data_IF_206100273531
#
_entry.id   IF_206100273531
#
_cell.length_a   1.000
_cell.length_b   1.000
_cell.length_c   1.000
_cell.angle_alpha   90.00
_cell.angle_beta   90.00
_cell.angle_gamma   90.00
#
_symmetry.space_group_name_H-M   'P 1'
#
loop_
_entity.id
_entity.type
_entity.pdbx_description
1 polymer ?
#
# COMPACT_ATOMS: atom_id res chain seq x y z
N UNK A 1 -11.07 6.82 -19.40
CA UNK A 1 -10.71 5.07 -19.43
C UNK A 1 -9.43 5.03 -18.84
N UNK A 2 -9.72 4.42 -17.68
CA UNK A 2 -8.40 3.60 -16.87
C UNK A 2 -7.46 3.35 -17.46
N UNK A 3 -5.83 3.85 -18.03
CA UNK A 3 -5.00 2.96 -18.47
C UNK A 3 -4.55 1.83 -17.70
N UNK A 4 -5.00 1.06 -18.62
CA UNK A 4 -4.33 -0.49 -18.09
C UNK A 4 -2.98 -0.38 -18.10
N UNK A 5 -2.11 -1.42 -17.52
CA UNK A 5 -0.92 -1.54 -17.23
C UNK A 5 -0.27 -2.04 -18.40
N UNK A 6 1.11 -1.33 -18.96
CA UNK A 6 1.34 -2.67 -20.19
C UNK A 6 2.17 -3.82 -20.08
N UNK A 7 2.75 -3.83 -19.19
CA UNK A 7 3.24 -4.99 -18.41
C UNK A 7 2.57 -6.38 -18.33
N UNK A 8 1.38 -5.57 -17.89
CA UNK A 8 0.03 -6.87 -17.58
C UNK A 8 -0.63 -7.37 -18.96
N UNK A 9 -0.55 -6.51 -19.83
CA UNK A 9 -1.03 -6.53 -21.25
C UNK A 9 -0.18 -7.76 -22.15
N UNK A 10 1.30 -7.77 -21.79
CA UNK A 10 2.65 -8.25 -22.48
C UNK A 10 2.16 -10.06 -21.56
N UNK A 11 2.04 -10.03 -20.41
CA UNK A 11 1.96 -11.34 -19.92
C UNK A 11 0.10 -11.99 -20.28
N UNK A 12 -0.44 -11.56 -20.69
CA UNK A 12 -1.48 -11.83 -21.01
C UNK A 12 -1.45 -12.12 -22.55
N UNK A 13 -0.92 -11.44 -23.29
CA UNK A 13 0.07 -11.85 -24.48
C UNK A 13 0.67 -12.64 -24.42
N UNK A 14 1.51 -13.28 -23.40
CA UNK A 14 2.65 -14.07 -23.79
C UNK A 14 1.42 -15.34 -23.09
N UNK A 15 0.24 -15.23 -22.62
CA UNK A 15 -0.52 -16.03 -21.73
C UNK A 15 0.38 -17.30 -20.48
N UNK A 16 1.42 -16.38 -20.03
CA UNK A 16 1.57 -16.84 -18.70
C UNK A 16 1.84 -15.23 -17.73
N UNK A 17 0.82 -15.31 -17.04
CA UNK A 17 0.53 -14.47 -15.22
C UNK A 17 1.43 -14.82 -14.65
N UNK A 18 3.07 -15.26 -14.42
CA UNK A 18 3.30 -16.24 -13.66
C UNK A 18 4.63 -14.48 -13.34
N UNK A 19 4.53 -14.21 -11.87
CA UNK A 19 6.07 -13.52 -11.27
C UNK A 19 7.07 -13.91 -11.81
N UNK A 20 7.54 -15.00 -12.37
CA UNK A 20 8.62 -15.64 -13.08
C UNK A 20 8.52 -14.98 -14.85
N UNK A 21 7.77 -14.87 -15.10
CA UNK A 21 7.87 -13.97 -16.41
C UNK A 21 7.12 -12.82 -15.95
N UNK A 22 6.86 -12.09 -15.77
CA UNK A 22 6.77 -10.58 -14.94
C UNK A 22 8.41 -10.30 -14.93
N UNK A 23 9.31 -10.94 -13.97
CA UNK A 23 10.49 -10.83 -13.50
C UNK A 23 11.66 -10.27 -15.19
N UNK A 24 11.27 -11.57 -16.08
CA UNK A 24 11.70 -12.03 -17.35
C UNK A 24 11.44 -10.80 -18.22
N UNK A 25 10.03 -10.69 -18.18
CA UNK A 25 9.34 -9.35 -19.20
C UNK A 25 10.25 -7.82 -18.68
N UNK A 26 10.32 -7.70 -17.28
CA UNK A 26 10.73 -6.46 -16.68
C UNK A 26 12.10 -6.18 -17.08
N UNK A 27 13.36 -7.22 -16.89
CA UNK A 27 14.22 -7.31 -16.89
C UNK A 27 14.65 -7.18 -18.49
N UNK A 28 14.62 -7.78 -19.85
CA UNK A 28 14.47 -7.57 -20.49
C UNK A 28 13.88 -5.87 -21.38
N UNK A 29 12.96 -5.20 -20.90
CA UNK A 29 12.54 -4.09 -21.19
C UNK A 29 13.17 -2.68 -20.31
N UNK A 30 13.96 -3.69 -19.53
CA UNK A 30 14.99 -2.68 -18.33
C UNK A 30 16.32 -2.27 -19.41
N UNK A 31 16.56 -3.63 -19.99
CA UNK A 31 17.55 -3.69 -21.05
C UNK A 31 17.71 -2.17 -22.40
N UNK A 32 16.18 -2.46 -22.76
CA UNK A 32 16.19 -1.49 -24.01
C UNK A 32 15.23 -0.44 -23.61
N UNK A 33 15.44 0.00 -22.36
CA UNK A 33 14.68 1.59 -21.90
C UNK A 33 15.79 2.00 -21.05
N UNK A 34 17.12 1.46 -20.63
CA UNK A 34 18.18 2.32 -19.65
C UNK A 34 18.67 3.80 -20.13
N UNK A 35 19.00 4.59 -19.70
CA UNK A 35 19.26 5.71 -20.40
C UNK A 35 20.93 5.55 -20.85
N UNK A 36 21.52 4.48 -20.03
CA UNK A 36 22.73 4.57 -20.64
C UNK A 36 22.76 3.37 -21.78
N UNK A 37 22.01 2.30 -22.23
CA UNK A 37 22.11 1.91 -22.96
C UNK A 37 21.06 1.95 -24.26
N UNK A 38 20.10 2.85 -24.31
CA UNK A 38 19.36 2.85 -25.56
C UNK A 38 18.88 4.04 -25.98
N UNK A 39 20.13 5.50 -24.96
CA UNK A 39 19.67 6.78 -25.53
C UNK A 39 18.61 7.45 -24.99
N UNK A 40 17.19 6.50 -24.23
CA UNK A 40 15.82 6.75 -24.29
C UNK A 40 16.36 7.95 -23.07
N UNK A 41 15.17 8.96 -23.23
CA UNK A 41 15.11 9.44 -21.96
C UNK A 41 14.54 8.92 -20.34
N UNK A 42 15.21 9.38 -18.68
CA UNK A 42 14.78 8.75 -18.12
C UNK A 42 13.25 8.24 -17.65
N UNK A 43 12.44 8.95 -17.99
CA UNK A 43 10.95 8.90 -17.63
C UNK A 43 10.83 7.58 -18.28
N UNK A 44 10.52 6.64 -19.43
CA UNK A 44 10.48 5.78 -19.87
C UNK A 44 10.51 4.56 -19.00
N UNK A 45 12.56 4.54 -18.45
CA UNK A 45 12.56 3.78 -17.18
C UNK A 45 11.64 3.94 -15.81
N UNK A 46 11.29 4.85 -15.60
CA UNK A 46 11.09 5.22 -14.52
C UNK A 46 8.99 4.57 -14.39
N UNK A 47 8.56 4.74 -15.40
CA UNK A 47 7.43 4.77 -15.70
C UNK A 47 7.61 3.06 -15.84
N UNK A 48 8.45 2.72 -16.78
CA UNK A 48 8.42 1.00 -16.66
C UNK A 48 8.66 0.47 -15.05
N UNK A 49 9.75 1.14 -14.28
CA UNK A 49 9.35 0.54 -13.16
C UNK A 49 8.68 0.77 -11.59
N UNK A 50 7.40 2.06 -12.57
CA UNK A 50 6.29 1.89 -11.59
C UNK A 50 5.37 0.45 -12.47
N UNK A 51 4.79 0.38 -13.25
CA UNK A 51 4.23 -0.49 -13.52
C UNK A 51 4.81 -1.86 -13.55
N UNK A 52 5.83 -2.28 -13.07
CA UNK A 52 6.37 -3.54 -12.41
C UNK A 52 5.74 -3.86 -11.16
N UNK A 53 5.96 -2.97 -10.44
CA UNK A 53 5.57 -2.77 -9.21
C UNK A 53 4.01 -2.67 -8.93
N UNK A 54 3.29 -2.54 -9.85
CA UNK A 54 1.78 -2.31 -10.13
C UNK A 54 1.46 -4.15 -10.62
N UNK A 55 1.97 -3.94 -11.39
CA UNK A 55 2.20 -5.58 -11.91
C UNK A 55 1.93 -7.00 -10.67
N UNK A 56 3.41 -6.81 -10.31
CA UNK A 56 3.77 -7.40 -9.27
C UNK A 56 2.75 -7.81 -8.04
N UNK A 57 2.30 -6.44 -7.65
CA UNK A 57 1.39 -6.54 -6.39
C UNK A 57 0.12 -7.26 -7.14
N UNK A 58 -0.55 -7.04 -8.76
CA UNK A 58 -1.58 -7.50 -8.87
C UNK A 58 -1.72 -9.14 -9.11
N UNK A 59 -0.46 -9.49 -9.56
CA UNK A 59 -0.45 -10.83 -9.35
C UNK A 59 -0.32 -11.73 -7.93
N UNK A 60 0.54 -11.15 -6.94
CA UNK A 60 0.43 -11.28 -5.72
C UNK A 60 -0.75 -11.41 -5.30
N UNK A 61 -1.96 -10.84 -5.61
CA UNK A 61 -3.03 -10.70 -5.18
C UNK A 61 -3.68 -11.80 -5.05
N UNK A 62 -3.57 -12.30 -6.84
CA UNK A 62 -4.15 -13.67 -7.41
C UNK A 62 -5.82 -13.91 -7.62
N UNK A 63 -6.01 -14.73 -8.18
CA UNK A 63 -7.51 -15.10 -7.80
C UNK A 63 -8.33 -15.50 -6.64
N UNK A 64 -7.68 -14.89 -5.67
CA UNK A 64 -8.16 -15.15 -4.36
C UNK A 64 -9.10 -14.37 -3.74
N UNK A 65 -10.04 -13.48 -4.58
CA UNK A 65 -10.73 -12.47 -3.96
C UNK A 65 -12.10 -12.43 -4.79
N UNK A 66 -12.20 -13.26 -5.46
CA UNK A 66 -13.38 -13.37 -6.14
C UNK A 66 -14.66 -14.50 -5.42
N UNK A 67 -13.96 -15.30 -4.29
CA UNK A 67 -14.36 -16.12 -3.76
C UNK A 67 -15.48 -15.70 -2.26
N UNK A 68 -14.55 -14.55 -1.86
CA UNK A 68 -15.12 -13.85 -0.90
C UNK A 68 -16.28 -12.95 -1.06
N UNK A 69 -16.50 -12.84 -1.89
CA UNK A 69 -18.29 -12.70 -2.36
C UNK A 69 -19.83 -12.90 -1.25
N UNK A 70 -19.40 -14.07 -0.25
CA UNK A 70 -20.16 -14.46 0.76
C UNK A 70 -20.38 -12.84 1.66
N UNK A 71 -21.54 -12.45 1.55
CA UNK A 71 -21.90 -11.67 2.49
C UNK A 71 -21.41 -11.30 3.69
N UNK A 72 -20.99 -10.16 4.21
CA UNK A 72 -20.23 -9.30 5.58
C UNK A 72 -21.65 -9.83 6.64
N UNK A 73 -21.46 -10.87 7.15
CA UNK A 73 -22.12 -11.35 8.66
C UNK A 73 -21.19 -10.07 9.59
N UNK A 74 -22.40 -9.48 10.54
CA UNK A 74 -21.61 -8.00 10.86
C UNK A 74 -20.38 -8.47 12.33
N UNK A 75 -18.94 -8.66 11.51
CA UNK A 75 -18.01 -9.72 11.85
C UNK A 75 -17.76 -8.16 12.70
N UNK A 76 -16.95 -8.17 13.61
CA UNK A 76 -16.00 -6.98 14.78
C UNK A 76 -15.81 -6.01 13.54
N UNK A 77 -16.12 -4.57 13.90
CA UNK A 77 -15.94 -3.26 13.41
C UNK A 77 -14.87 -3.65 13.09
N UNK A 78 -13.96 -3.93 14.07
CA UNK A 78 -11.99 -3.90 14.50
C UNK A 78 -11.63 -4.87 13.13
N UNK A 79 -11.82 -6.15 13.15
CA UNK A 79 -12.06 -6.91 12.25
C UNK A 79 -11.93 -6.35 10.67
N UNK A 80 -12.82 -6.24 10.51
CA UNK A 80 -13.30 -5.15 9.12
C UNK A 80 -12.63 -4.09 9.02
N UNK A 81 -12.06 -3.12 9.48
CA UNK A 81 -11.32 -2.34 9.43
C UNK A 81 -9.85 -2.90 9.51
N UNK A 82 -9.26 -3.51 10.49
CA UNK A 82 -8.25 -4.21 10.17
C UNK A 82 -8.15 -4.90 8.38
N UNK A 83 -8.72 -5.96 8.14
CA UNK A 83 -8.78 -6.47 6.70
C UNK A 83 -8.81 -5.36 5.73
N UNK A 84 -9.61 -3.88 5.87
CA UNK A 84 -9.55 -3.03 4.92
C UNK A 84 -8.41 -2.67 4.93
N UNK A 85 -7.60 -2.29 6.00
CA UNK A 85 -6.20 -1.52 5.50
C UNK A 85 -4.76 -2.61 5.29
N UNK A 86 -5.22 -3.74 5.59
CA UNK A 86 -4.29 -4.72 5.20
C UNK A 86 -4.30 -4.88 3.23
N UNK A 87 -5.73 -5.01 3.36
CA UNK A 87 -5.67 -4.49 1.69
C UNK A 87 -5.15 -3.37 1.12
N UNK A 88 -5.44 -2.23 1.35
CA UNK A 88 -4.80 -1.17 1.32
C UNK A 88 -3.69 -1.21 1.16
N UNK A 89 -2.62 -1.27 2.33
CA UNK A 89 -1.51 -1.72 2.28
C UNK A 89 -0.34 -2.36 1.32
N UNK A 90 -1.09 -3.74 1.38
CA UNK A 90 -0.71 -4.66 -0.04
C UNK A 90 -1.21 -4.33 -1.62
N UNK A 91 -2.34 -3.78 -1.67
CA UNK A 91 -2.81 -3.43 -3.19
C UNK A 91 -2.75 -2.03 -3.60
N UNK A 92 -1.99 -0.84 -2.31
CA UNK A 92 -1.58 0.33 -2.71
C UNK A 92 -1.23 0.97 -4.00
N UNK A 93 0.27 -0.51 -4.46
CA UNK A 93 0.43 0.20 -5.54
C UNK A 93 -0.04 -0.23 -7.14
N UNK A 94 -1.40 -0.60 -6.67
CA UNK A 94 -2.24 -1.26 -7.86
C UNK A 94 -2.82 -0.68 -9.06
N UNK A 95 -2.91 1.18 -8.50
CA UNK A 95 -3.60 2.04 -9.18
C UNK A 95 -5.68 2.01 -8.18
N UNK A 96 -5.40 1.16 -7.69
CA UNK A 96 -6.82 1.04 -6.82
C UNK A 96 -6.69 1.69 -5.28
N UNK A 97 -6.06 2.70 -5.15
CA UNK A 97 -5.92 3.11 -4.16
C UNK A 97 -7.14 4.16 -3.55
N UNK A 98 -7.28 4.61 -4.17
CA UNK A 98 -8.51 5.60 -4.08
C UNK A 98 -9.70 4.92 -3.57
N UNK A 99 -10.43 3.98 -4.25
CA UNK A 99 -11.39 2.99 -3.65
C UNK A 99 -10.91 2.34 -2.33
N UNK A 100 -9.66 2.07 -2.46
CA UNK A 100 -9.34 1.13 -1.29
C UNK A 100 -9.43 1.82 -0.04
N UNK A 101 -9.14 3.32 0.05
CA UNK A 101 -8.96 4.33 0.91
C UNK A 101 -10.83 4.41 1.18
N UNK A 102 -11.33 4.62 0.11
CA UNK A 102 -12.91 5.03 0.75
C UNK A 102 -13.38 3.24 1.38
N UNK A 103 -13.16 2.34 0.97
CA UNK A 103 -13.69 1.35 1.29
C UNK A 103 -13.25 0.86 3.27
N UNK A 104 -11.79 1.35 3.42
CA UNK A 104 -11.03 1.59 4.64
C UNK A 104 -12.05 2.49 5.46
N UNK A 105 -12.29 4.32 4.92
CA UNK A 105 -13.56 4.78 5.59
C UNK A 105 -14.71 3.99 5.87
N UNK A 106 -15.09 3.69 4.85
CA UNK A 106 -16.84 2.77 5.14
C UNK A 106 -16.68 1.84 6.97
N UNK A 107 -15.87 1.01 6.45
CA UNK A 107 -15.23 0.48 7.37
C UNK A 107 -14.91 0.74 8.78
N UNK A 108 -14.27 2.13 8.75
CA UNK A 108 -13.96 3.27 10.11
C UNK A 108 -15.15 3.34 10.66
N UNK A 109 -16.33 3.58 9.58
CA UNK A 109 -17.34 4.13 10.05
C UNK A 109 -18.13 3.48 11.26
N UNK A 110 -18.09 2.35 11.15
CA UNK A 110 -18.44 1.03 11.86
C UNK A 110 -17.75 0.68 13.37
N UNK A 111 -16.68 1.03 13.17
CA UNK A 111 -15.57 1.35 14.35
C UNK A 111 -15.60 2.18 15.52
N UNK A 112 -14.84 3.23 14.75
CA UNK A 112 -15.02 4.39 16.36
C UNK A 112 -14.52 5.90 14.58
N UNK A 113 -15.76 6.94 15.25
CA UNK A 113 -15.69 8.28 14.84
C UNK A 113 -14.21 8.91 14.70
N UNK A 114 -13.64 8.69 15.86
CA UNK A 114 -12.09 9.43 15.99
C UNK A 114 -10.95 8.69 14.54
N UNK A 115 -11.09 7.52 14.27
CA UNK A 115 -10.43 6.28 13.33
C UNK A 115 -10.89 6.98 12.32
N UNK A 116 -12.23 7.24 11.96
CA UNK A 116 -12.58 7.51 10.77
C UNK A 116 -12.16 8.71 10.45
N UNK A 117 -12.55 10.20 10.83
CA UNK A 117 -11.82 11.41 10.91
C UNK A 117 -10.40 11.28 11.09
N UNK A 118 -9.60 10.67 11.10
CA UNK A 118 -8.09 10.71 11.34
C UNK A 118 -8.14 10.16 9.95
N UNK A 119 -8.39 8.68 9.50
CA UNK A 119 -8.42 8.22 7.59
C UNK A 119 -8.56 9.35 6.70
N UNK A 120 -10.12 10.21 7.13
CA UNK A 120 -10.45 11.05 5.96
C UNK A 120 -9.21 12.04 5.46
N UNK A 121 -8.84 12.77 6.96
CA UNK A 121 -7.28 13.61 6.89
C UNK A 121 -6.25 12.69 5.94
N UNK A 122 -6.09 11.93 6.42
CA UNK A 122 -4.50 10.58 5.83
C UNK A 122 -5.48 10.59 4.29
N UNK A 123 -6.46 10.42 3.39
CA UNK A 123 -7.22 10.13 2.57
C UNK A 123 -6.77 11.83 1.76
N UNK A 124 -6.63 12.95 2.28
CA UNK A 124 -6.33 14.33 1.90
C UNK A 124 -4.75 14.58 1.72
N UNK A 125 -3.97 13.99 2.26
CA UNK A 125 -2.84 13.95 2.95
C UNK A 125 -2.30 13.33 1.44
N UNK A 126 -2.94 12.04 1.90
CA UNK A 126 -2.15 10.77 0.66
C UNK A 126 -2.25 11.29 -0.87
N UNK A 127 -3.29 12.07 -0.89
CA UNK A 127 -3.80 11.96 -2.50
C UNK A 127 -2.66 13.08 -2.58
N UNK A 128 -2.38 14.07 -2.40
CA UNK A 128 -1.56 15.01 -2.36
C UNK A 128 -0.20 14.66 -2.36
N UNK A 129 0.37 13.85 -2.04
CA UNK A 129 1.34 13.30 -1.75
C UNK A 129 1.72 12.13 -2.83
N UNK A 130 0.69 11.36 -3.31
CA UNK A 130 0.68 10.55 -4.95
C UNK A 130 0.94 11.62 -6.03
N UNK A 131 -0.21 12.80 -6.01
CA UNK A 131 -0.08 13.39 -6.89
C UNK A 131 1.54 13.93 -7.19
N UNK A 132 2.06 14.59 -6.44
CA UNK A 132 3.02 15.01 -5.83
C UNK A 132 4.35 14.22 -6.80
N UNK A 133 4.44 12.73 -6.24
CA UNK A 133 5.28 11.52 -6.81
C UNK A 133 4.85 11.81 -7.86
N UNK A 134 3.60 11.62 -8.72
CA UNK A 134 3.77 11.45 -10.06
C UNK A 134 3.71 12.78 -10.96
N UNK A 135 3.71 13.42 -10.42
CA UNK A 135 4.04 15.15 -11.27
C UNK A 135 5.65 14.87 -11.04
N UNK A 136 6.29 14.70 -10.12
CA UNK A 136 7.55 15.27 -9.37
C UNK A 136 9.00 13.88 -9.55
N UNK A 137 8.15 12.84 -9.43
CA UNK A 137 8.85 11.55 -9.04
C UNK A 137 9.39 12.02 -7.35
N UNK A 138 8.83 12.80 -6.46
CA UNK A 138 9.27 12.90 -5.13
C UNK A 138 8.61 11.58 -4.44
N UNK A 139 9.31 10.47 -3.89
CA UNK A 139 8.65 9.65 -2.90
C UNK A 139 8.33 10.31 -1.64
N UNK A 140 6.68 10.79 -1.40
CA UNK A 140 7.59 10.79 0.42
C UNK A 140 7.56 9.83 1.54
N UNK A 141 8.62 9.63 1.62
CA UNK A 141 9.27 8.28 2.27
C UNK A 141 8.04 8.11 3.54
N UNK A 142 7.88 8.83 4.45
CA UNK A 142 7.69 9.14 5.25
C UNK A 142 5.65 8.39 5.20
N UNK A 143 5.11 8.44 4.52
CA UNK A 143 4.00 7.01 3.76
C UNK A 143 4.13 5.84 3.46
N UNK A 144 5.58 5.54 2.92
CA UNK A 144 6.25 4.45 2.53
C UNK A 144 6.41 3.78 3.76
N UNK A 145 6.96 4.31 5.22
CA UNK A 145 7.24 3.75 6.53
C UNK A 145 5.81 3.67 6.76
N UNK A 146 4.71 4.33 7.22
CA UNK A 146 3.66 3.97 7.46
C UNK A 146 3.04 2.57 6.93
N UNK A 147 3.31 2.64 5.60
CA UNK A 147 2.53 1.05 4.48
C UNK A 147 3.51 0.00 5.75
N UNK A 148 5.10 0.00 5.87
CA UNK A 148 5.60 -0.73 5.86
C UNK A 148 5.47 -1.04 7.76
N UNK A 149 4.68 -0.01 8.57
CA UNK A 149 4.07 -0.51 9.50
C UNK A 149 2.59 -0.88 9.79
N UNK A 150 1.88 -0.74 8.54
CA UNK A 150 0.91 -1.62 8.62
C UNK A 150 1.07 -3.02 7.98
N UNK A 151 1.98 -3.17 7.02
CA UNK A 151 2.08 -4.46 6.64
C UNK A 151 2.90 -5.36 7.78
N UNK A 152 3.58 -4.86 8.96
CA UNK A 152 4.21 -5.26 10.20
C UNK A 152 3.30 -5.43 11.37
N UNK A 153 1.99 -5.07 11.32
CA UNK A 153 0.56 -5.58 12.42
C UNK A 153 0.21 -6.93 11.47
N UNK A 154 0.37 -7.06 10.42
CA UNK A 154 -0.20 -8.35 9.99
C UNK A 154 1.08 -9.45 9.90
N UNK A 155 2.33 -9.22 10.08
CA UNK A 155 3.12 -10.12 10.30
C UNK A 155 3.46 -10.72 12.14
N UNK A 156 2.72 -10.54 12.67
CA UNK A 156 2.62 -10.65 14.17
C UNK A 156 2.70 -12.51 14.30
N UNK A 157 2.53 -13.18 14.02
CA UNK A 157 2.90 -14.64 14.01
C UNK A 157 3.60 -15.08 13.09
N UNK A 158 3.85 -14.47 12.07
CA UNK A 158 5.34 -15.07 11.30
C UNK A 158 6.56 -14.23 11.82
N UNK A 159 6.75 -13.22 13.03
CA UNK A 159 7.74 -12.55 13.25
C UNK A 159 7.67 -13.01 15.07
N UNK A 160 6.57 -13.12 15.31
CA UNK A 160 6.71 -13.35 16.73
C UNK A 160 6.42 -11.92 17.42
N UNK A 161 5.89 -12.09 18.79
CA UNK A 161 5.08 -10.28 19.52
C UNK A 161 6.36 -10.06 19.67
N UNK A 162 7.75 -9.97 20.34
CA UNK A 162 8.77 -8.91 20.79
C UNK A 162 9.19 -8.55 19.07
N UNK A 163 9.61 -8.86 18.55
CA UNK A 163 10.31 -8.47 16.91
C UNK A 163 9.04 -7.62 16.23
N UNK A 164 7.94 -8.46 16.28
CA UNK A 164 6.67 -7.69 15.71
C UNK A 164 6.64 -6.12 16.15
N UNK A 165 6.42 -6.02 17.44
CA UNK A 165 6.47 -4.52 17.95
C UNK A 165 7.22 -3.55 17.78
N UNK A 166 9.04 -3.95 18.38
CA UNK A 166 10.27 -3.37 17.89
C UNK A 166 9.99 -3.08 16.20
N UNK A 167 9.57 -4.05 15.35
CA UNK A 167 9.32 -3.09 13.83
C UNK A 167 8.55 -2.26 13.62
N UNK A 168 7.55 -2.66 14.54
CA UNK A 168 6.69 -1.31 14.35
C UNK A 168 6.58 -0.04 15.22
N UNK A 169 7.43 0.03 15.97
CA UNK A 169 8.04 0.82 16.74
C UNK A 169 8.70 1.89 15.79
N UNK A 170 9.88 0.95 15.37
CA UNK A 170 11.05 1.28 14.70
C UNK A 170 10.39 2.45 13.08
N UNK A 171 8.98 1.41 12.27
CA UNK A 171 8.71 2.13 11.43
C UNK A 171 8.09 3.27 11.70
N UNK A 172 7.33 3.33 12.37
CA UNK A 172 6.36 4.36 13.12
C UNK A 172 7.01 5.90 13.71
N UNK A 173 8.44 5.48 14.54
CA UNK A 173 9.33 6.14 14.83
C UNK A 173 9.80 7.19 13.49
N UNK A 174 11.03 6.62 12.74
CA UNK A 174 11.64 6.57 11.42
C UNK A 174 10.13 7.56 10.47
N UNK A 175 9.23 6.76 10.34
CA UNK A 175 8.06 7.42 9.78
C UNK A 175 7.86 9.02 10.38
N UNK A 176 7.55 9.35 11.77
CA UNK A 176 7.18 10.81 12.52
C UNK A 176 8.43 11.51 12.64
N UNK A 177 9.77 10.95 12.50
CA UNK A 177 10.78 11.99 11.84
C UNK A 177 10.88 12.45 10.22
N UNK A 178 10.28 11.72 9.88
CA UNK A 178 10.01 12.35 8.29
C UNK A 178 9.01 13.36 8.14
N UNK A 179 8.10 13.14 8.91
CA UNK A 179 6.92 13.62 8.96
C UNK A 179 7.26 15.30 9.79
N UNK A 180 8.43 15.78 10.50
CA UNK A 180 9.20 16.56 10.77
C UNK A 180 9.31 17.35 9.38
N UNK A 181 9.49 17.78 8.35
CA UNK A 181 9.62 17.98 7.19
C UNK A 181 8.69 18.69 6.58
N UNK A 182 7.39 18.22 7.10
CA UNK A 182 5.90 18.67 6.40
C UNK A 182 5.03 19.77 7.39
N UNK A 183 4.40 20.70 6.89
CA UNK A 183 3.46 21.39 7.61
C UNK A 183 2.94 20.70 8.77
N UNK A 184 2.47 21.79 9.66
CA UNK A 184 2.01 21.40 11.51
C UNK A 184 0.09 20.58 10.57
N UNK A 185 0.05 20.60 9.61
CA UNK A 185 -1.37 19.54 9.49
C UNK A 185 -1.03 18.63 9.05
N UNK A 186 0.09 17.91 8.23
CA UNK A 186 0.18 16.86 7.47
C UNK A 186 1.15 16.06 8.38
N UNK A 187 1.62 16.77 9.46
CA UNK A 187 2.83 16.12 10.25
C UNK A 187 1.68 15.26 11.61
N UNK A 188 0.68 16.39 11.61
CA UNK A 188 -0.11 15.81 12.76
C UNK A 188 -1.11 14.38 12.47
N UNK A 189 -1.67 14.55 11.17
CA UNK A 189 -2.32 13.50 10.59
C UNK A 189 -1.38 11.96 10.57
N UNK A 190 0.20 12.27 9.85
CA UNK A 190 1.02 11.06 9.97
C UNK A 190 1.25 10.46 11.13
N UNK A 191 1.79 11.75 12.62
CA UNK A 191 1.58 11.19 13.49
C UNK A 191 0.62 10.23 14.43
N UNK A 192 -0.49 10.95 14.14
CA UNK A 192 -1.88 10.84 14.43
C UNK A 192 -2.15 9.05 14.12
N UNK A 193 -1.84 8.99 12.66
CA UNK A 193 -1.92 7.53 11.77
C UNK A 193 -0.64 6.67 13.16
N UNK A 194 0.42 6.86 12.67
CA UNK A 194 1.24 6.41 13.43
C UNK A 194 0.44 6.14 15.03
N UNK A 195 0.44 6.64 15.54
CA UNK A 195 -0.44 6.34 17.14
C UNK A 195 -1.43 5.33 16.98
N UNK A 196 -1.79 5.26 16.17
CA UNK A 196 -3.29 4.41 15.67
C UNK A 196 -2.68 2.99 15.95
N UNK A 197 -1.36 2.84 14.70
CA UNK A 197 -0.49 1.74 14.37
C UNK A 197 -0.23 0.96 16.09
N UNK A 198 0.57 1.92 16.74
CA UNK A 198 0.84 1.09 18.21
C UNK A 198 -0.06 1.20 18.80
N UNK A 199 -1.38 1.31 18.88
CA UNK A 199 -2.44 1.36 19.67
C UNK A 199 -2.63 0.18 19.61
N UNK A 200 -2.99 -0.33 18.16
CA UNK A 200 -3.72 -1.60 17.77
C UNK A 200 -2.86 -3.10 17.84
N UNK A 201 -1.05 -2.35 17.49
CA UNK A 201 -0.42 -3.66 18.37
C UNK A 201 -0.18 -4.04 19.83
N UNK A 202 -0.78 -2.99 20.93
CA UNK A 202 -1.36 -3.65 22.25
C UNK A 202 -2.00 -4.18 21.82
N UNK A 203 -2.50 -4.76 21.26
CA UNK A 203 -3.95 -5.64 21.23
C UNK A 203 -3.86 -7.28 20.50
N UNK A 204 -4.04 -8.11 20.60
CA UNK A 204 -3.52 -9.42 19.96
C UNK A 204 -4.42 -8.74 18.64
N UNK A 205 -3.28 -8.83 17.69
CA UNK A 205 -4.26 -9.02 16.51
C UNK A 205 -5.18 -10.37 15.82
N UNK A 206 -6.31 -9.88 15.27
CA UNK A 206 -7.79 -10.83 15.31
C UNK A 206 -6.82 -11.96 13.69
N UNK A 207 -7.10 -12.55 13.90
CA UNK A 207 -6.71 -13.53 12.47
C UNK A 207 -7.48 -13.14 11.21
N UNK A 208 -7.66 -12.66 10.24
CA UNK A 208 -8.29 -13.29 9.49
C UNK A 208 -8.33 -14.58 9.35
N UNK A 209 -9.62 -15.03 9.72
CA UNK A 209 -9.80 -16.56 9.12
C UNK A 209 -9.63 -16.36 7.72
N UNK A 210 -9.53 -17.07 6.58
CA UNK A 210 -9.07 -17.29 5.43
C UNK A 210 -10.47 -18.32 4.83
#
# INVERSE_FOLDING_TARGET
MKKQNALLELLDADGDRSIANLKRRFRQLCKETHPDLAGTGHEGFIALGAEYRVALAVLRSGPKQEAARSDPSPADPRRTVLLALRTYAFRFWCGDSELLLERLMVAASAYDARRRRLLEAYKLEFLDSVHAWMAEGRVYYAHSLILAAVKQLFYFYGTGAARHRLLLERYTSDAKKRAERLEDGRRSVLNGFAEWLLDEAGRPPVIPED
#
